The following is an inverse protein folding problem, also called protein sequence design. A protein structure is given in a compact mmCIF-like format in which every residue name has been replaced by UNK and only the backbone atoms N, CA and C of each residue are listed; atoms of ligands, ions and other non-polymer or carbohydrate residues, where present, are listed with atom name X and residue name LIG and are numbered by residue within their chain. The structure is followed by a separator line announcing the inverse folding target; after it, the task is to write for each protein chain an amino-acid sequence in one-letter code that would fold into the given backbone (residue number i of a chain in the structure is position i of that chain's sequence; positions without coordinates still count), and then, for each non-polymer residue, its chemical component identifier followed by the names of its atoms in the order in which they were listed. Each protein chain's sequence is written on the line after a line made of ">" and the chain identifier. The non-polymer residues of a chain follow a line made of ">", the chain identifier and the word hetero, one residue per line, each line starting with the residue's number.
data_IF_185571181010
#
_entry.id   IF_185571181010
#
_cell.length_a   1.000
_cell.length_b   1.000
_cell.length_c   1.000
_cell.angle_alpha   90.00
_cell.angle_beta   90.00
_cell.angle_gamma   90.00
#
_symmetry.space_group_name_H-M   'P 1'
#
loop_
_entity.id
_entity.type
_entity.pdbx_description
1 polymer ?
#
# COMPACT_ATOMS: atom_id res chain seq x y z
N UNK A 1 -1.62 -44.98 3.20
CA UNK A 1 -2.10 -43.39 4.32
C UNK A 1 -2.32 -42.46 3.41
N UNK A 2 -3.23 -42.05 2.90
CA UNK A 2 -3.12 -40.82 2.09
C UNK A 2 -2.74 -39.27 3.23
N UNK A 3 -1.56 -38.83 2.50
CA UNK A 3 -1.05 -37.80 3.04
C UNK A 3 -1.34 -36.77 2.71
N UNK A 4 -2.45 -35.98 3.64
CA UNK A 4 -3.55 -35.36 3.42
C UNK A 4 -2.40 -33.57 3.47
N UNK A 5 -2.36 -32.99 2.08
CA UNK A 5 -1.26 -32.19 1.83
C UNK A 5 -2.01 -30.81 2.36
N UNK A 6 -1.18 -30.16 3.06
CA UNK A 6 -1.69 -28.68 4.12
C UNK A 6 -1.17 -27.50 3.10
N UNK A 7 -1.74 -26.38 3.24
CA UNK A 7 -1.05 -25.30 2.93
C UNK A 7 -1.33 -24.57 4.30
N UNK A 8 -0.14 -23.36 4.67
CA UNK A 8 -0.32 -22.69 5.94
C UNK A 8 -0.37 -20.90 5.18
N UNK A 9 -2.03 -20.73 5.74
CA UNK A 9 -1.84 -19.30 5.09
C UNK A 9 -2.04 -18.39 6.48
N UNK A 10 -1.72 -17.23 6.48
CA UNK A 10 -2.52 -16.30 7.56
C UNK A 10 -2.94 -15.28 6.56
N UNK A 11 -4.25 -14.71 7.28
CA UNK A 11 -5.18 -14.06 6.82
C UNK A 11 -4.77 -12.47 7.64
N UNK A 12 -4.48 -11.27 6.90
CA UNK A 12 -4.07 -10.35 7.48
C UNK A 12 -5.61 -9.34 7.76
N UNK A 13 -5.63 -8.58 8.93
CA UNK A 13 -6.58 -7.85 9.99
C UNK A 13 -6.60 -6.71 9.00
N UNK A 14 -6.80 -5.64 9.75
CA UNK A 14 -6.52 -4.15 9.37
C UNK A 14 -5.06 -3.70 10.22
N UNK A 15 -4.52 -4.55 10.28
CA UNK A 15 -2.98 -4.14 10.77
C UNK A 15 -2.14 -4.44 8.76
N UNK A 16 -1.17 -3.57 8.39
CA UNK A 16 -0.12 -3.39 7.65
C UNK A 16 1.36 -4.31 7.64
N UNK A 17 1.17 -5.43 8.63
CA UNK A 17 1.77 -6.68 8.85
C UNK A 17 2.12 -7.49 7.67
N UNK A 18 1.85 -6.86 6.20
CA UNK A 18 1.58 -7.84 5.34
C UNK A 18 3.23 -8.39 4.49
N UNK A 19 4.19 -7.98 4.91
CA UNK A 19 5.20 -8.40 5.18
C UNK A 19 5.70 -10.37 6.04
N UNK A 20 4.95 -9.90 7.24
CA UNK A 20 5.20 -10.71 8.05
C UNK A 20 4.20 -11.84 7.58
N UNK A 21 3.24 -12.04 7.38
CA UNK A 21 2.50 -12.70 6.46
C UNK A 21 2.42 -13.16 5.47
N UNK A 22 3.42 -12.78 4.67
CA UNK A 22 3.95 -13.10 3.42
C UNK A 22 5.25 -13.89 3.87
N UNK A 23 6.45 -13.56 4.87
CA UNK A 23 6.90 -14.66 4.76
C UNK A 23 6.76 -15.71 6.19
N UNK A 24 6.07 -15.73 6.85
CA UNK A 24 5.10 -17.15 7.40
C UNK A 24 4.71 -17.41 6.43
N UNK A 25 3.31 -17.27 5.19
CA UNK A 25 3.12 -17.80 4.50
C UNK A 25 4.05 -18.57 3.42
N UNK A 26 5.32 -17.88 3.32
CA UNK A 26 5.87 -18.61 1.98
C UNK A 26 7.01 -19.72 3.13
N UNK A 27 7.45 -19.72 3.90
CA UNK A 27 7.86 -20.59 4.54
C UNK A 27 7.02 -21.75 5.03
N UNK A 28 5.35 -21.56 5.23
CA UNK A 28 4.46 -22.70 5.54
C UNK A 28 4.83 -22.79 7.25
N UNK A 29 4.65 -21.44 8.26
CA UNK A 29 4.37 -21.71 9.29
C UNK A 29 4.63 -20.31 10.04
N UNK A 30 4.03 -20.24 11.10
CA UNK A 30 4.00 -18.92 11.96
C UNK A 30 5.70 -18.50 12.81
N UNK A 31 6.39 -18.44 11.56
CA UNK A 31 7.96 -17.93 12.31
C UNK A 31 8.23 -17.16 12.76
N UNK A 32 7.82 -16.04 12.07
CA UNK A 32 7.85 -14.45 12.71
C UNK A 32 6.85 -13.39 12.75
N UNK A 33 6.94 -12.66 13.84
CA UNK A 33 6.14 -11.79 14.03
C UNK A 33 6.45 -10.19 14.15
N UNK A 34 5.47 -9.42 14.01
CA UNK A 34 5.69 -7.96 13.87
C UNK A 34 6.76 -7.54 14.96
N UNK A 35 6.98 -7.73 15.71
CA UNK A 35 8.39 -7.47 16.98
C UNK A 35 9.96 -8.65 16.31
N UNK A 36 9.64 -9.88 16.01
CA UNK A 36 10.45 -10.29 14.90
C UNK A 36 11.24 -9.07 13.62
N UNK A 37 10.65 -8.47 13.13
CA UNK A 37 10.60 -8.07 11.64
C UNK A 37 11.29 -6.62 12.27
N UNK A 38 10.70 -5.92 12.98
CA UNK A 38 11.34 -4.39 13.70
C UNK A 38 12.63 -4.83 14.49
N UNK A 39 12.77 -6.20 15.02
CA UNK A 39 14.16 -6.26 15.11
C UNK A 39 15.27 -6.38 14.15
N UNK A 40 14.84 -7.38 12.93
CA UNK A 40 15.74 -7.42 12.16
C UNK A 40 15.88 -5.94 11.06
N UNK A 41 14.63 -5.12 10.97
CA UNK A 41 15.07 -3.93 10.19
C UNK A 41 16.37 -3.08 10.94
N UNK A 42 15.74 -3.23 12.64
CA UNK A 42 16.95 -2.03 13.50
C UNK A 42 18.46 -2.60 13.47
N UNK A 43 18.32 -4.38 13.14
CA UNK A 43 19.63 -4.55 12.65
C UNK A 43 20.24 -3.98 11.41
N UNK A 44 19.28 -4.21 10.31
CA UNK A 44 19.81 -3.72 9.02
C UNK A 44 20.51 -2.45 9.05
N UNK A 45 19.54 -1.63 9.89
CA UNK A 45 19.97 -0.42 10.01
C UNK A 45 21.33 0.17 10.88
N UNK A 46 21.56 -0.42 11.25
CA UNK A 46 22.86 -0.58 12.12
C UNK A 46 24.01 -1.16 11.20
N UNK A 47 23.61 -2.34 10.60
CA UNK A 47 24.39 -2.45 9.08
C UNK A 47 24.96 -1.23 8.23
N UNK A 48 24.17 -0.44 8.00
CA UNK A 48 23.72 0.10 6.76
C UNK A 48 24.46 1.38 7.47
N UNK A 49 24.37 1.82 8.73
CA UNK A 49 24.94 2.18 9.65
C UNK A 49 26.15 2.15 9.34
N UNK A 50 26.87 1.45 9.98
CA UNK A 50 28.32 1.15 9.93
C UNK A 50 29.25 0.84 8.60
N UNK A 51 28.34 0.71 7.24
CA UNK A 51 29.07 0.34 6.23
C UNK A 51 29.31 2.14 5.74
N UNK A 52 27.79 2.64 5.91
CA UNK A 52 27.73 4.16 4.82
C UNK A 52 28.53 5.18 5.98
N UNK A 53 28.20 5.47 7.20
CA UNK A 53 28.55 5.83 8.26
C UNK A 53 27.85 7.12 8.19
N UNK A 54 26.39 7.15 7.80
CA UNK A 54 25.31 7.71 8.37
C UNK A 54 24.41 7.63 9.60
N UNK A 55 24.22 8.28 10.53
CA UNK A 55 24.17 8.46 11.56
C UNK A 55 21.99 8.60 11.32
N UNK A 56 21.37 7.44 11.59
CA UNK A 56 19.92 7.46 11.07
C UNK A 56 19.58 8.11 12.53
N UNK A 57 18.77 8.72 12.75
CA UNK A 57 18.09 9.42 14.37
C UNK A 57 17.48 8.66 14.98
N UNK A 58 17.71 8.82 16.60
CA UNK A 58 17.85 7.87 17.32
C UNK A 58 16.12 7.65 17.77
N UNK A 59 15.38 6.35 16.58
CA UNK A 59 13.89 5.83 16.72
C UNK A 59 13.30 5.51 15.61
N UNK A 60 14.10 6.17 14.55
CA UNK A 60 13.38 6.35 13.24
C UNK A 60 14.49 5.41 12.70
N UNK A 61 13.66 4.49 11.54
CA UNK A 61 14.23 3.01 11.03
C UNK A 61 13.51 3.19 9.29
N UNK A 62 14.71 3.25 8.74
CA UNK A 62 14.44 3.55 7.08
C UNK A 62 14.01 2.00 6.43
N UNK A 63 13.46 1.01 6.91
CA UNK A 63 13.63 -0.08 6.64
C UNK A 63 12.46 -1.04 7.26
N UNK A 64 11.54 0.17 8.36
CA UNK A 64 10.24 0.08 8.57
C UNK A 64 9.30 0.93 9.13
N UNK A 65 8.05 1.40 8.87
CA UNK A 65 7.41 2.71 9.25
C UNK A 65 6.53 2.60 10.67
N UNK A 66 6.10 3.74 10.90
CA UNK A 66 5.13 3.58 11.88
C UNK A 66 3.88 2.90 11.06
N UNK A 67 3.55 2.80 10.20
CA UNK A 67 1.85 1.87 9.37
C UNK A 67 2.30 0.64 9.55
N UNK A 68 3.78 0.16 9.79
CA UNK A 68 3.82 -1.53 9.39
C UNK A 68 4.06 -1.73 8.55
N UNK A 69 5.01 -1.07 7.28
CA UNK A 69 5.40 -1.32 5.93
C UNK A 69 6.74 -1.98 6.02
N UNK A 70 7.43 -2.87 5.34
CA UNK A 70 8.35 -2.97 5.72
C UNK A 70 9.38 -2.90 4.50
N UNK A 71 10.80 -3.15 4.62
CA UNK A 71 11.20 -3.06 3.14
C UNK A 71 11.64 -4.33 2.64
N UNK A 72 12.27 -4.52 1.29
CA UNK A 72 13.24 -6.20 0.87
C UNK A 72 13.61 -6.37 1.82
N UNK A 73 14.85 -5.91 2.31
CA UNK A 73 16.38 -5.46 3.14
C UNK A 73 15.60 -6.49 4.45
N UNK A 74 14.30 -5.72 4.77
CA UNK A 74 14.29 -6.99 5.80
C UNK A 74 13.54 -8.74 5.49
N UNK A 75 12.77 -8.68 4.46
CA UNK A 75 12.49 -9.85 4.43
C UNK A 75 13.76 -10.48 3.53
N UNK A 76 14.69 -10.29 3.10
CA UNK A 76 15.82 -10.50 2.80
C UNK A 76 16.49 -10.97 3.66
N UNK A 77 16.82 -10.44 4.76
CA UNK A 77 17.63 -10.73 6.44
C UNK A 77 16.59 -12.12 6.73
N UNK A 78 15.40 -11.99 7.21
CA UNK A 78 14.23 -13.21 7.62
C UNK A 78 14.58 -14.22 6.77
N UNK A 79 14.59 -14.44 5.61
CA UNK A 79 14.84 -15.20 5.00
C UNK A 79 16.43 -16.10 4.57
N UNK A 80 17.05 -15.04 4.93
CA UNK A 80 18.47 -15.30 5.29
C UNK A 80 19.26 -16.18 6.79
N UNK A 81 18.63 -15.61 7.68
CA UNK A 81 18.54 -15.83 9.00
C UNK A 81 17.65 -17.24 9.17
N UNK A 82 16.96 -17.87 8.24
CA UNK A 82 16.40 -19.34 8.53
C UNK A 82 17.01 -20.05 8.00
N UNK A 83 17.81 -20.23 6.71
CA UNK A 83 17.92 -20.90 6.22
C UNK A 83 19.18 -20.68 4.38
N UNK A 84 19.37 -19.25 4.91
CA UNK A 84 20.54 -18.88 3.77
C UNK A 84 19.71 -18.87 2.23
N UNK A 85 18.14 -18.38 2.77
CA UNK A 85 17.31 -18.12 1.52
C UNK A 85 17.49 -16.72 1.22
N UNK A 86 18.00 -16.56 -0.27
CA UNK A 86 18.14 -15.26 -1.21
C UNK A 86 16.76 -15.02 -1.80
N UNK A 87 16.38 -13.51 -1.94
CA UNK A 87 15.66 -13.32 -2.64
C UNK A 87 16.96 -12.21 -4.06
N UNK A 88 16.26 -13.12 -5.05
CA UNK A 88 16.96 -12.54 -6.33
C UNK A 88 15.61 -12.32 -7.51
N UNK A 89 15.85 -10.86 -7.59
CA UNK A 89 14.81 -9.69 -8.20
C UNK A 89 14.74 -10.71 -9.44
N UNK A 90 13.76 -11.11 -10.21
CA UNK A 90 13.50 -11.21 -12.00
C UNK A 90 13.80 -10.49 -12.82
N UNK A 91 13.58 -9.11 -12.49
CA UNK A 91 14.20 -8.36 -13.57
C UNK A 91 15.39 -8.29 -13.66
N UNK A 92 16.52 -9.16 -12.81
CA UNK A 92 17.90 -9.75 -13.90
C UNK A 92 17.85 -9.94 -15.26
N UNK A 93 18.90 -9.75 -16.27
CA UNK A 93 18.46 -10.61 -17.12
C UNK A 93 18.63 -11.94 -17.30
N UNK A 94 19.59 -12.72 -16.60
CA UNK A 94 19.49 -13.94 -16.54
C UNK A 94 18.33 -14.51 -15.88
N UNK A 95 18.23 -13.99 -14.27
CA UNK A 95 17.09 -14.44 -13.69
C UNK A 95 15.44 -14.53 -14.86
N UNK A 96 15.21 -13.40 -15.40
CA UNK A 96 14.23 -13.36 -16.23
C UNK A 96 14.24 -14.55 -17.08
N UNK A 97 15.02 -15.00 -17.59
CA UNK A 97 14.92 -15.84 -19.03
C UNK A 97 14.54 -17.39 -17.80
N UNK A 98 15.24 -17.66 -17.32
CA UNK A 98 15.20 -19.07 -16.43
C UNK A 98 13.59 -19.14 -15.60
N UNK A 99 13.35 -17.65 -15.00
CA UNK A 99 11.69 -17.73 -14.68
C UNK A 99 11.03 -17.96 -15.43
N UNK A 100 10.76 -17.62 -16.55
CA UNK A 100 9.88 -17.18 -17.94
C UNK A 100 9.60 -18.67 -18.36
N UNK A 101 11.33 -19.09 -19.18
CA UNK A 101 11.19 -20.21 -19.48
C UNK A 101 10.65 -21.14 -18.77
N UNK A 102 10.84 -21.80 -17.29
CA UNK A 102 10.40 -22.83 -16.46
C UNK A 102 9.94 -22.11 -15.19
N UNK A 103 8.71 -21.21 -15.19
CA UNK A 103 8.51 -20.81 -13.84
C UNK A 103 8.34 -22.09 -12.32
N UNK A 104 7.84 -22.77 -12.73
CA UNK A 104 7.18 -24.19 -12.15
C UNK A 104 8.25 -24.67 -11.75
N UNK A 105 9.62 -24.64 -11.89
CA UNK A 105 10.54 -25.17 -11.28
C UNK A 105 10.88 -24.62 -10.26
N UNK A 106 11.19 -23.40 -10.10
CA UNK A 106 11.16 -22.59 -8.43
C UNK A 106 10.46 -22.83 -7.69
N UNK A 107 10.62 -22.79 -6.67
CA UNK A 107 10.11 -23.48 -5.18
C UNK A 107 9.13 -22.27 -4.50
N UNK A 108 9.42 -20.83 -4.55
CA UNK A 108 8.55 -19.78 -4.35
C UNK A 108 8.81 -18.55 -5.01
N UNK A 109 8.11 -17.37 -4.52
CA UNK A 109 8.15 -16.16 -5.10
C UNK A 109 7.54 -15.23 -4.00
N UNK A 110 8.07 -14.36 -4.10
CA UNK A 110 7.79 -13.04 -3.15
C UNK A 110 7.65 -12.09 -4.25
N UNK A 111 6.15 -11.05 -4.01
CA UNK A 111 5.72 -10.40 -4.80
C UNK A 111 5.14 -9.04 -4.26
N UNK A 112 5.70 -7.84 -4.71
CA UNK A 112 5.38 -6.64 -4.29
C UNK A 112 4.35 -5.58 -5.25
N UNK A 113 3.11 -5.15 -4.73
CA UNK A 113 2.40 -4.24 -5.50
C UNK A 113 2.40 -3.28 -4.68
N UNK A 114 2.66 -2.14 -4.94
CA UNK A 114 2.19 -0.47 -4.25
C UNK A 114 2.38 -0.78 -3.00
N UNK A 115 3.03 -1.27 -2.25
CA UNK A 115 3.99 -1.53 -0.45
C UNK A 115 2.64 -2.46 -0.09
N UNK A 116 2.35 -3.45 -0.76
CA UNK A 116 1.71 -4.80 -0.42
C UNK A 116 2.58 -5.76 -0.72
N UNK A 117 2.82 -6.90 0.18
CA UNK A 117 3.57 -8.20 -0.10
C UNK A 117 2.84 -9.30 0.13
N UNK A 118 3.26 -10.42 -1.23
CA UNK A 118 2.53 -11.20 -0.58
C UNK A 118 3.57 -12.40 -1.42
N UNK A 119 3.33 -13.57 -1.02
CA UNK A 119 4.04 -14.88 -1.70
C UNK A 119 3.62 -15.68 -2.43
N UNK A 120 3.98 -16.39 -3.62
CA UNK A 120 3.10 -17.52 -4.35
C UNK A 120 4.08 -18.89 -3.91
N UNK A 121 3.97 -20.35 -3.82
CA UNK A 121 4.20 -20.96 -3.02
C UNK A 121 3.98 -22.15 -3.58
N UNK A 122 4.76 -23.14 -3.72
CA UNK A 122 4.52 -24.27 -4.30
C UNK A 122 4.63 -25.46 -2.90
N UNK A 123 3.48 -25.89 -2.60
CA UNK A 123 3.37 -27.05 -1.44
C UNK A 123 2.65 -28.10 -1.79
N UNK A 124 3.26 -29.49 -1.25
CA UNK A 124 2.88 -30.31 -1.22
C UNK A 124 3.79 -31.76 -0.36
N UNK A 125 3.17 -32.60 -0.28
CA UNK A 125 4.26 -33.71 0.14
C UNK A 125 4.41 -34.58 -0.95
N UNK A 126 5.92 -34.67 -1.40
CA UNK A 126 6.27 -35.48 -2.62
C UNK A 126 7.32 -34.95 -3.53
N UNK A 127 6.70 -35.86 -4.65
CA UNK A 127 7.76 -35.24 -6.31
C UNK A 127 7.61 -33.30 -6.19
N UNK A 128 8.22 -32.97 -7.11
CA UNK A 128 7.71 -31.32 -7.27
C UNK A 128 6.72 -31.68 -8.22
N UNK A 129 6.51 -32.54 -9.42
CA UNK A 129 5.48 -32.64 -10.02
C UNK A 129 4.09 -32.73 -9.45
N UNK A 130 3.53 -33.07 -8.28
CA UNK A 130 2.74 -33.48 -7.55
C UNK A 130 2.22 -32.20 -6.21
N UNK A 131 2.80 -31.52 -6.25
CA UNK A 131 2.75 -30.28 -5.51
C UNK A 131 2.24 -29.24 -6.33
N UNK A 132 1.42 -28.16 -5.28
CA UNK A 132 0.12 -27.55 -5.98
C UNK A 132 0.91 -26.30 -5.84
N UNK A 133 0.32 -25.08 -6.80
CA UNK A 133 1.50 -23.90 -6.44
C UNK A 133 -0.33 -23.12 -5.53
N UNK A 134 0.10 -22.15 -4.98
CA UNK A 134 -0.69 -21.27 -4.21
C UNK A 134 -0.24 -20.00 -4.37
N UNK A 135 -1.31 -19.18 -4.30
CA UNK A 135 -1.49 -17.26 -4.12
C UNK A 135 -1.58 -17.83 -2.60
N UNK A 136 -1.20 -16.61 -2.02
CA UNK A 136 -0.66 -16.74 -0.78
C UNK A 136 -0.86 -15.07 0.00
N UNK A 137 -1.73 -14.52 -0.99
CA UNK A 137 -2.34 -13.07 -0.52
C UNK A 137 -2.95 -13.06 0.42
N UNK A 138 -2.36 -12.46 1.31
CA UNK A 138 -2.83 -12.01 2.89
C UNK A 138 -3.91 -11.17 2.76
N UNK A 139 -3.41 -10.29 2.04
CA UNK A 139 -5.47 -8.82 2.05
C UNK A 139 -5.75 -8.52 1.04
N UNK A 140 -5.57 -9.33 0.00
CA UNK A 140 -6.80 -9.65 -1.27
C UNK A 140 -7.43 -10.82 -1.21
N UNK A 141 -6.79 -11.83 -0.52
CA UNK A 141 -7.87 -13.30 -0.65
C UNK A 141 -8.50 -13.63 0.98
N UNK A 142 -9.67 -13.65 0.46
CA UNK A 142 -9.82 -14.55 1.70
C UNK A 142 -10.15 -16.07 2.05
N UNK A 143 -8.97 -16.81 1.22
CA UNK A 143 -8.18 -17.79 1.58
C UNK A 143 -7.17 -18.24 0.24
N UNK A 144 -6.28 -18.82 0.81
CA UNK A 144 -5.28 -19.15 -0.31
C UNK A 144 -5.89 -20.12 -1.83
N UNK A 145 -5.71 -19.36 -2.47
CA UNK A 145 -6.07 -19.36 -3.96
C UNK A 145 -5.49 -20.36 -4.43
N UNK A 146 -5.70 -21.94 -5.07
CA UNK A 146 -4.88 -22.74 -5.94
C UNK A 146 -4.52 -22.45 -7.23
N UNK A 147 -3.14 -22.48 -7.75
CA UNK A 147 -3.25 -22.53 -9.39
C UNK A 147 -3.26 -23.79 -10.05
N UNK A 148 -3.64 -23.65 -10.98
CA UNK A 148 -3.72 -25.32 -10.91
C UNK A 148 -3.27 -26.07 -12.05
N UNK A 149 -2.09 -24.92 -12.34
CA UNK A 149 -1.36 -25.45 -13.44
C UNK A 149 0.26 -24.86 -13.34
N UNK A 150 1.41 -25.41 -14.50
CA UNK A 150 2.02 -24.45 -14.39
C UNK A 150 2.12 -23.16 -15.94
N UNK A 151 0.85 -23.58 -16.58
CA UNK A 151 0.82 -22.30 -17.45
C UNK A 151 0.13 -21.21 -16.92
N UNK A 152 -0.94 -21.51 -15.46
CA UNK A 152 -1.54 -20.68 -15.09
C UNK A 152 -0.85 -19.77 -14.61
N UNK A 153 0.49 -20.23 -14.02
CA UNK A 153 1.73 -20.01 -12.77
C UNK A 153 2.14 -18.53 -13.85
N UNK A 154 2.75 -18.87 -15.53
CA UNK A 154 3.20 -18.30 -15.78
C UNK A 154 2.59 -17.43 -17.09
N UNK A 155 0.78 -17.08 -16.71
CA UNK A 155 0.61 -16.13 -17.00
C UNK A 155 0.22 -15.45 -16.11
N UNK A 156 -0.03 -16.31 -14.49
CA UNK A 156 -0.22 -15.29 -13.66
C UNK A 156 1.49 -14.02 -13.07
N UNK A 157 2.41 -14.21 -13.71
CA UNK A 157 4.03 -13.87 -13.26
C UNK A 157 4.07 -13.34 -14.28
N UNK A 158 3.64 -13.58 -15.18
CA UNK A 158 3.39 -12.17 -16.94
C UNK A 158 2.98 -11.47 -16.52
N UNK A 159 1.87 -11.51 -15.81
CA UNK A 159 0.81 -10.67 -15.90
C UNK A 159 1.28 -9.29 -14.92
N UNK A 160 1.19 -9.95 -13.44
CA UNK A 160 2.15 -9.21 -12.68
C UNK A 160 3.83 -8.61 -12.63
N UNK A 161 4.07 -9.17 -13.48
CA UNK A 161 5.70 -8.32 -14.17
C UNK A 161 5.00 -6.98 -14.93
N UNK A 162 3.90 -7.45 -15.93
CA UNK A 162 3.39 -6.42 -17.06
C UNK A 162 2.46 -5.22 -16.13
N UNK A 163 1.98 -5.75 -15.17
CA UNK A 163 1.35 -4.29 -14.25
C UNK A 163 2.49 -3.62 -13.48
N UNK A 164 3.60 -4.05 -13.31
CA UNK A 164 4.83 -3.09 -13.21
C UNK A 164 4.89 -3.96 -11.10
N UNK A 165 4.64 -4.65 -11.47
CA UNK A 165 4.91 -5.31 -9.66
C UNK A 165 6.45 -6.11 -9.75
N UNK A 166 7.07 -5.92 -8.53
CA UNK A 166 8.00 -6.37 -8.04
C UNK A 166 8.18 -7.82 -7.61
N UNK A 167 8.58 -8.26 -8.54
CA UNK A 167 8.36 -9.74 -8.42
C UNK A 167 10.58 -10.31 -7.66
N UNK A 168 10.52 -11.15 -6.53
CA UNK A 168 11.36 -12.01 -6.61
C UNK A 168 11.65 -13.42 -6.56
N UNK A 169 12.72 -13.96 -7.11
CA UNK A 169 12.17 -15.84 -6.66
C UNK A 169 13.34 -15.89 -5.51
N UNK A 170 12.55 -16.75 -4.96
CA UNK A 170 13.19 -17.54 -3.28
C UNK A 170 14.27 -18.58 -4.15
N UNK A 171 15.30 -18.41 -4.03
CA UNK A 171 16.12 -19.76 -3.89
C UNK A 171 17.35 -19.74 -2.78
N UNK A 172 17.65 -21.00 -2.38
CA UNK A 172 18.72 -21.59 -1.64
C UNK A 172 18.88 -22.91 -1.61
N UNK A 173 20.09 -23.12 -0.45
CA UNK A 173 20.44 -24.46 -1.02
C UNK A 173 20.05 -25.62 -0.35
N UNK A 174 18.77 -25.40 0.52
CA UNK A 174 17.90 -26.50 1.40
C UNK A 174 16.32 -25.96 0.53
N UNK A 175 15.54 -27.01 0.42
CA UNK A 175 14.71 -27.13 -0.14
C UNK A 175 13.33 -25.98 0.91
N UNK A 176 12.79 -25.17 0.56
CA UNK A 176 11.95 -24.71 1.54
C UNK A 176 11.05 -25.65 2.25
N UNK A 177 10.56 -25.14 3.50
CA UNK A 177 10.09 -25.81 4.59
C UNK A 177 8.55 -26.53 4.03
N UNK A 178 8.15 -26.92 4.23
CA UNK A 178 6.47 -28.14 3.98
C UNK A 178 6.16 -27.87 5.28
N UNK A 179 4.60 -27.47 5.19
CA UNK A 179 3.90 -27.69 6.50
C UNK A 179 3.71 -28.43 7.14
N UNK A 180 4.01 -28.88 7.98
CA UNK A 180 4.05 -29.92 8.81
C UNK A 180 2.67 -29.59 10.20
N UNK A 181 2.03 -30.75 10.36
CA UNK A 181 1.57 -30.35 11.35
C UNK A 181 1.97 -30.93 13.00
N UNK A 182 2.75 -31.02 12.98
CA UNK A 182 3.98 -31.51 14.25
C UNK A 182 3.78 -30.62 15.28
N UNK A 183 3.50 -29.37 14.55
CA UNK A 183 4.03 -28.11 16.06
C UNK A 183 2.55 -27.95 16.61
N UNK A 184 2.09 -28.91 17.57
CA UNK A 184 0.97 -28.74 18.50
C UNK A 184 -0.07 -29.27 18.06
N UNK A 185 -0.44 -30.72 18.85
CA UNK A 185 -1.73 -31.52 18.35
C UNK A 185 -3.01 -30.53 18.70
N UNK A 186 -3.92 -31.41 17.58
CA UNK A 186 -5.90 -31.57 17.55
C UNK A 186 -6.03 -30.55 16.62
N UNK A 187 -7.06 -30.65 16.05
CA UNK A 187 -7.81 -30.81 14.75
C UNK A 187 -8.03 -29.15 14.86
N UNK A 188 -8.51 -28.18 14.09
CA UNK A 188 -8.60 -26.69 14.12
C UNK A 188 -8.33 -26.19 15.02
N UNK A 189 -7.01 -25.94 15.51
CA UNK A 189 -6.32 -25.09 15.62
C UNK A 189 -6.31 -23.52 14.78
N UNK A 190 -7.03 -23.01 14.97
CA UNK A 190 -6.99 -21.21 15.31
C UNK A 190 -6.22 -21.17 16.22
N UNK A 191 -4.52 -21.00 15.63
CA UNK A 191 -3.46 -20.33 16.45
C UNK A 191 -4.20 -18.96 17.55
N UNK A 192 -4.94 -18.90 18.07
CA UNK A 192 -5.56 -17.45 19.02
C UNK A 192 -4.66 -17.09 19.91
N UNK A 193 -3.15 -16.40 19.13
CA UNK A 193 -2.26 -15.79 19.97
C UNK A 193 -3.24 -14.91 20.47
N UNK A 194 -2.89 -14.07 22.08
CA UNK A 194 -3.99 -12.79 22.34
C UNK A 194 -3.27 -11.68 21.35
N UNK A 195 -2.64 -11.71 20.43
CA UNK A 195 -2.42 -10.35 19.18
C UNK A 195 -2.76 -10.17 17.55
N UNK A 196 -3.72 -11.40 17.32
CA UNK A 196 -4.82 -10.72 16.11
C UNK A 196 -4.36 -11.88 14.94
N UNK A 197 -2.92 -12.85 15.20
CA UNK A 197 -2.52 -13.36 13.89
C UNK A 197 -3.63 -14.77 13.84
N UNK A 198 -4.38 -15.06 13.20
CA UNK A 198 -5.15 -16.31 12.79
C UNK A 198 -4.44 -17.14 11.65
N UNK A 199 -3.37 -17.62 12.02
CA UNK A 199 -3.15 -18.45 11.04
C UNK A 199 -3.39 -19.52 11.12
N UNK A 200 -3.91 -20.49 9.54
CA UNK A 200 -4.66 -21.46 9.62
C UNK A 200 -3.57 -22.64 8.47
N UNK A 201 -3.93 -24.08 8.94
CA UNK A 201 -3.25 -25.37 7.77
C UNK A 201 -4.48 -25.76 7.54
N UNK A 202 -5.04 -25.30 5.79
CA UNK A 202 -5.68 -25.68 5.65
C UNK A 202 -5.59 -26.72 4.36
N UNK A 203 -6.24 -27.76 4.48
CA UNK A 203 -6.21 -28.77 3.05
C UNK A 203 -7.11 -28.43 2.08
N UNK A 204 -6.19 -28.72 0.34
CA UNK A 204 -7.04 -28.34 -0.33
C UNK A 204 -8.29 -27.77 -0.61
N UNK A 205 -9.54 -28.95 0.16
CA UNK A 205 -10.56 -28.86 0.12
C UNK A 205 -11.34 -27.47 1.56
N UNK A 206 -10.42 -27.54 2.17
CA UNK A 206 -10.81 -26.89 3.41
C UNK A 206 -10.65 -25.15 2.91
N UNK A 207 -9.71 -24.70 2.26
CA UNK A 207 -9.23 -24.04 1.21
C UNK A 207 -10.11 -23.53 0.33
N UNK A 208 -11.00 -24.46 -0.89
CA UNK A 208 -11.38 -24.27 -1.58
C UNK A 208 -12.80 -23.63 -0.59
N UNK A 209 -13.79 -24.50 0.18
CA UNK A 209 -14.78 -24.17 0.73
C UNK A 209 -14.80 -22.66 1.54
N UNK A 210 -13.45 -22.33 2.07
CA UNK A 210 -13.59 -21.15 2.97
C UNK A 210 -13.44 -20.48 0.92
N UNK A 211 -12.82 -20.48 0.08
CA UNK A 211 -13.14 -19.23 -0.91
C UNK A 211 -14.60 -19.11 -1.29
N UNK A 212 -15.24 -20.60 -1.52
CA UNK A 212 -16.49 -21.05 -2.20
C UNK A 212 -17.86 -19.65 -0.82
N UNK A 213 -16.82 -19.78 0.63
CA UNK A 213 -18.05 -19.38 1.44
C UNK A 213 -17.83 -17.65 1.54
N UNK A 214 -16.54 -17.09 1.17
CA UNK A 214 -16.27 -15.90 0.93
C UNK A 214 -17.08 -14.95 -0.20
N UNK A 215 -17.02 -16.26 -1.56
CA UNK A 215 -18.21 -15.26 -2.81
C UNK A 215 -19.33 -15.68 -2.18
N UNK A 216 -20.20 -16.20 -1.63
CA UNK A 216 -21.55 -16.44 -1.30
C UNK A 216 -22.01 -15.54 0.07
N UNK A 217 -20.80 -15.51 1.15
CA UNK A 217 -21.10 -14.07 2.06
C UNK A 217 -21.30 -12.47 1.11
N UNK A 218 -20.44 -12.20 0.35
CA UNK A 218 -20.56 -11.27 -1.07
C UNK A 218 -21.67 -11.39 -1.90
N UNK A 219 -22.49 -12.55 -1.86
CA UNK A 219 -23.73 -12.51 -2.60
C UNK A 219 -25.22 -12.20 -1.70
N UNK A 220 -25.00 -12.22 -0.86
CA UNK A 220 -26.27 -12.38 0.03
C UNK A 220 -26.61 -10.90 0.50
N UNK A 221 -25.89 -9.83 -0.23
CA UNK A 221 -26.12 -8.61 0.42
C UNK A 221 -27.29 -7.66 -0.86
N UNK A 222 -27.62 -9.02 -2.14
CA UNK A 222 -28.01 -8.56 -3.05
C UNK A 222 -29.46 -9.28 -3.50
N UNK A 223 -30.32 -9.93 -2.41
CA UNK A 223 -31.16 -10.66 -2.69
C UNK A 223 -32.79 -10.06 -2.89
N UNK A 224 -32.63 -9.68 -4.29
CA UNK A 224 -33.81 -9.45 -5.42
C UNK A 224 -34.22 -10.33 -6.34
N UNK A 225 -35.27 -11.03 -6.66
CA UNK A 225 -35.55 -12.24 -7.43
C UNK A 225 -35.41 -11.62 -8.85
N UNK A 226 -35.10 -12.69 -10.02
CA UNK A 226 -35.11 -12.66 -11.29
C UNK A 226 -34.67 -13.66 -12.16
N UNK A 227 -35.63 -14.82 -12.64
CA UNK A 227 -34.74 -15.79 -12.93
C UNK A 227 -34.89 -15.00 -15.01
N UNK A 228 -34.15 -15.75 -15.23
CA UNK A 228 -33.73 -15.97 -17.00
C UNK A 228 -32.07 -16.19 -17.25
N UNK A 229 -32.11 -17.72 -17.53
CA UNK A 229 -30.97 -18.37 -18.90
C UNK A 229 -29.85 -18.02 -18.52
N UNK A 230 -29.00 -19.42 -19.22
CA UNK A 230 -27.70 -19.56 -19.69
C UNK A 230 -27.39 -19.47 -20.68
N UNK A 231 -25.84 -19.00 -20.79
CA UNK A 231 -24.93 -19.40 -21.52
C UNK A 231 -23.50 -19.12 -21.17
N UNK A 232 -22.41 -20.08 -20.74
CA UNK A 232 -20.86 -20.07 -21.41
C UNK A 232 -19.41 -19.19 -20.60
N UNK A 233 -19.15 -20.24 -19.77
CA UNK A 233 -17.64 -20.07 -19.69
C UNK A 233 -16.93 -19.18 -18.27
N UNK A 234 -16.00 -20.27 -17.85
CA UNK A 234 -15.46 -19.27 -16.39
C UNK A 234 -14.44 -18.51 -16.49
N UNK A 235 -14.56 -17.24 -16.23
CA UNK A 235 -13.79 -16.06 -16.63
C UNK A 235 -14.12 -14.91 -15.65
N UNK A 236 -13.01 -15.10 -14.44
CA UNK A 236 -13.73 -14.01 -13.30
C UNK A 236 -12.07 -13.75 -12.62
N UNK A 237 -11.23 -13.29 -13.23
CA UNK A 237 -10.30 -12.76 -12.65
C UNK A 237 -10.55 -11.60 -12.14
N UNK A 238 -11.81 -10.80 -10.90
CA UNK A 238 -12.69 -9.59 -11.07
C UNK A 238 -11.93 -9.64 -9.50
N UNK A 239 -11.65 -8.29 -9.45
CA UNK A 239 -10.90 -7.92 -7.88
C UNK A 239 -12.48 -7.24 -7.12
N UNK A 240 -13.23 -7.80 -6.31
CA UNK A 240 -14.52 -7.21 -5.38
C UNK A 240 -13.39 -6.83 -4.36
N UNK A 241 -13.62 -5.43 -4.27
CA UNK A 241 -13.75 -4.67 -3.21
C UNK A 241 -14.27 -4.88 -1.90
N UNK A 242 -14.04 -5.59 -0.56
CA UNK A 242 -14.77 -5.28 0.70
C UNK A 242 -15.43 -4.19 0.80
N UNK A 243 -16.84 -3.57 0.27
CA UNK A 243 -17.11 -2.57 1.20
C UNK A 243 -17.69 -2.92 2.39
N UNK A 244 -17.20 -2.00 3.87
CA UNK A 244 -17.42 -2.17 5.14
C UNK A 244 -19.20 -2.01 5.21
N UNK A 245 -19.53 -3.24 5.80
CA UNK A 245 -20.86 -3.13 6.60
C UNK A 245 -21.16 -1.77 7.48
N UNK A 246 -21.90 -1.27 7.06
CA UNK A 246 -22.79 -0.31 7.58
C UNK A 246 -23.85 -1.24 9.07
N UNK A 247 -23.24 -1.16 10.01
CA UNK A 247 -24.76 -1.42 10.65
C UNK A 247 -25.42 -0.85 10.73
N UNK A 248 -27.13 -1.16 10.26
CA UNK A 248 -28.14 0.12 10.58
C UNK A 248 -28.60 -0.03 12.08
N UNK A 249 -27.89 0.57 12.66
CA UNK A 249 -28.91 1.41 14.07
C UNK A 249 -29.22 2.35 13.72
N UNK A 250 -30.05 3.24 14.03
CA UNK A 250 -30.88 4.17 14.06
C UNK A 250 -29.78 5.73 15.09
N UNK A 251 -29.23 6.57 14.81
CA UNK A 251 -29.02 7.10 16.09
C UNK A 251 -30.01 7.76 16.96
N UNK A 252 -29.86 6.95 18.03
CA UNK A 252 -31.20 8.05 19.31
C UNK A 252 -29.69 9.34 19.48
N UNK A 253 -30.65 10.24 19.36
CA UNK A 253 -30.12 11.47 19.84
C UNK A 253 -29.79 11.88 21.09
N UNK A 254 -28.60 12.01 21.27
CA UNK A 254 -28.06 11.62 22.87
C UNK A 254 -27.99 13.22 22.79
N UNK A 255 -28.47 14.27 24.42
CA UNK A 255 -28.34 15.28 24.23
C UNK A 255 -27.02 15.29 25.21
N UNK A 256 -26.11 16.32 24.34
CA UNK A 256 -24.40 16.56 24.59
C UNK A 256 -24.90 17.52 25.93
N UNK A 257 -25.92 18.37 26.00
CA UNK A 257 -26.09 19.31 27.20
C UNK A 257 -26.36 18.88 28.82
N UNK A 258 -26.42 17.54 28.84
CA UNK A 258 -26.78 16.83 30.28
C UNK A 258 -25.52 16.23 30.68
N UNK A 259 -24.27 16.05 30.12
CA UNK A 259 -22.87 15.68 30.56
C UNK A 259 -22.11 16.35 31.32
N UNK A 260 -22.29 16.77 32.54
CA UNK A 260 -21.59 17.80 33.59
C UNK A 260 -20.39 17.87 33.42
N UNK A 261 -19.72 18.93 33.12
CA UNK A 261 -18.69 19.29 34.28
C UNK A 261 -17.69 18.51 34.98
N UNK A 262 -16.89 17.65 34.23
CA UNK A 262 -16.49 16.46 35.07
C UNK A 262 -15.09 17.40 36.18
N UNK A 263 -15.11 17.43 36.56
CA UNK A 263 -14.25 18.55 37.57
C UNK A 263 -12.14 17.97 38.22
N UNK A 264 -11.88 19.16 37.89
CA UNK A 264 -10.09 18.92 37.83
C UNK A 264 -10.24 17.89 39.59
N UNK A 265 -9.06 17.55 39.60
CA UNK A 265 -8.44 16.64 40.75
C UNK A 265 -7.09 17.26 40.76
N UNK A 266 -6.81 18.12 41.97
CA UNK A 266 -5.62 18.60 42.22
C UNK A 266 -4.49 17.50 43.20
N UNK A 267 -3.42 17.63 43.53
CA UNK A 267 -2.22 18.15 44.21
C UNK A 267 -2.30 16.54 45.46
N UNK A 268 -0.99 16.05 45.53
CA UNK A 268 -0.26 15.90 46.94
C UNK A 268 1.07 16.41 46.33
N UNK A 269 1.78 16.88 46.09
CA UNK A 269 3.04 17.31 47.38
C UNK A 269 4.03 16.29 47.45
N UNK A 270 4.92 16.21 46.88
CA UNK A 270 6.69 15.20 47.35
C UNK A 270 7.44 15.56 46.42
N UNK A 271 8.75 16.38 47.13
CA UNK A 271 9.60 16.97 46.84
C UNK A 271 11.06 16.40 46.10
N UNK A 272 11.60 16.87 45.62
CA UNK A 272 13.16 16.87 45.48
C UNK A 272 13.86 17.09 43.62
N UNK A 273 14.49 18.11 43.47
CA UNK A 273 15.61 18.04 43.04
C UNK A 273 15.90 18.14 41.21
N UNK A 274 16.58 18.93 40.83
CA UNK A 274 16.44 19.40 39.16
C UNK A 274 17.71 19.09 39.04
N UNK A 275 17.66 18.63 37.30
CA UNK A 275 18.57 18.38 36.29
C UNK A 275 18.44 18.82 34.51
N UNK A 276 19.35 19.04 34.26
CA UNK A 276 18.54 20.67 33.00
C UNK A 276 18.74 19.68 31.33
N UNK A 277 17.63 20.46 30.61
CA UNK A 277 17.35 20.22 29.86
C UNK A 277 18.43 21.58 29.00
N UNK A 278 18.83 20.90 27.54
CA UNK A 278 19.46 21.43 26.68
C UNK A 278 18.49 22.19 25.81
N UNK A 279 18.61 23.35 26.05
CA UNK A 279 17.59 24.36 25.04
C UNK A 279 18.96 23.77 23.76
N UNK A 280 17.46 24.16 22.40
CA UNK A 280 17.93 24.47 21.28
C UNK A 280 17.42 25.46 20.14
N UNK A 281 17.35 26.70 20.84
CA UNK A 281 16.97 27.83 20.17
C UNK A 281 17.53 28.49 19.34
N UNK A 282 18.38 27.86 18.06
CA UNK A 282 19.19 28.72 17.45
C UNK A 282 18.38 29.15 15.92
N UNK A 283 17.40 30.42 16.03
CA UNK A 283 17.15 31.24 15.27
C UNK A 283 18.11 31.02 14.19
N UNK A 284 18.87 31.01 13.71
CA UNK A 284 19.77 30.82 12.42
C UNK A 284 19.86 29.35 11.39
N UNK A 285 19.38 28.44 12.41
CA UNK A 285 19.39 27.14 12.03
C UNK A 285 17.94 27.18 11.21
N UNK A 286 17.20 27.54 11.83
CA UNK A 286 15.64 27.72 11.27
C UNK A 286 15.26 28.69 10.30
N UNK A 287 16.61 29.81 10.43
CA UNK A 287 16.54 31.02 8.93
C UNK A 287 17.16 29.87 7.93
N UNK A 288 18.18 29.29 7.72
CA UNK A 288 18.83 28.50 7.31
C UNK A 288 18.13 27.71 6.40
N UNK A 289 17.14 26.89 7.07
CA UNK A 289 16.49 25.75 6.31
C UNK A 289 15.33 26.44 5.97
N UNK A 290 14.54 27.74 6.35
CA UNK A 290 13.46 28.60 5.09
C UNK A 290 14.03 29.29 3.99
N UNK A 291 15.47 29.75 3.99
CA UNK A 291 16.56 29.38 3.22
C UNK A 291 16.48 29.06 2.12
N UNK A 292 16.87 27.54 2.81
CA UNK A 292 16.86 26.58 1.32
C UNK A 292 15.52 26.15 1.06
N UNK A 293 14.72 26.74 1.81
CA UNK A 293 13.07 26.03 0.69
C UNK A 293 12.72 27.41 0.04
N UNK A 294 13.87 28.40 0.18
CA UNK A 294 13.07 29.60 -0.88
C UNK A 294 13.77 29.72 -2.16
N UNK A 295 14.79 28.41 -2.67
CA UNK A 295 15.59 28.76 -4.02
C UNK A 295 14.90 28.36 -5.25
N UNK A 296 12.53 27.96 -4.96
CA UNK A 296 12.03 27.48 -6.05
C UNK A 296 11.36 28.90 -5.57
N UNK A 297 11.67 29.69 -6.93
CA UNK A 297 10.46 30.92 -6.71
C UNK A 297 9.53 30.11 -7.43
N UNK A 298 8.20 29.32 -7.13
CA UNK A 298 7.10 29.80 -8.19
C UNK A 298 6.39 31.11 -8.50
N UNK A 299 6.42 31.20 -9.58
CA UNK A 299 5.48 32.49 -10.09
C UNK A 299 4.33 32.30 -9.15
N UNK A 300 3.44 33.29 -8.08
CA UNK A 300 2.27 33.46 -7.46
C UNK A 300 1.66 33.58 -8.70
N UNK A 301 0.26 32.34 -8.67
CA UNK A 301 -0.47 32.16 -9.79
C UNK A 301 -1.59 33.45 -9.89
N UNK A 302 -1.89 34.52 -9.66
CA UNK A 302 -2.27 35.75 -9.71
C UNK A 302 -3.95 35.64 -8.65
N UNK A 303 -4.53 36.63 -8.95
CA UNK A 303 -6.13 36.74 -8.39
C UNK A 303 -6.99 35.59 -8.79
N UNK A 304 -7.87 35.35 -8.39
CA UNK A 304 -8.56 34.67 -8.74
C UNK A 304 -9.63 34.86 -9.70
N UNK A 305 -9.99 34.87 -10.64
CA UNK A 305 -11.58 35.03 -11.18
C UNK A 305 -12.77 34.84 -10.79
N UNK A 306 -13.61 35.99 -11.07
CA UNK A 306 -14.73 36.56 -11.04
C UNK A 306 -15.75 35.46 -10.78
N UNK A 307 -16.52 34.88 -10.39
CA UNK A 307 -17.70 33.94 -10.76
C UNK A 307 -18.22 34.14 -12.39
N UNK A 308 -18.50 33.40 -12.89
CA UNK A 308 -18.88 33.37 -14.39
C UNK A 308 -18.74 32.16 -14.60
N UNK A 309 -19.84 32.47 -16.44
CA UNK A 309 -20.15 31.21 -16.42
C UNK A 309 -18.90 30.47 -17.47
N UNK A 310 -18.46 30.88 -17.51
CA UNK A 310 -16.73 29.81 -18.38
C UNK A 310 -15.78 30.04 -17.10
N UNK A 311 -15.97 29.70 -15.97
CA UNK A 311 -15.23 29.78 -14.70
C UNK A 311 -15.61 28.48 -13.63
N UNK A 312 -14.23 27.44 -13.57
CA UNK A 312 -14.24 26.67 -13.19
C UNK A 312 -13.65 26.30 -11.67
N UNK A 313 -14.24 25.71 -10.68
CA UNK A 313 -13.95 25.51 -9.48
C UNK A 313 -12.96 24.61 -9.18
N UNK A 314 -11.75 24.27 -9.33
CA UNK A 314 -11.40 22.95 -9.34
C UNK A 314 -10.93 22.51 -7.67
N UNK A 315 -11.47 21.40 -7.39
CA UNK A 315 -11.10 20.95 -6.21
C UNK A 315 -10.28 19.54 -5.96
N UNK A 316 -9.08 20.17 -5.83
CA UNK A 316 -7.78 18.68 -5.77
C UNK A 316 -8.18 18.37 -3.92
N UNK A 317 -7.98 17.18 -4.25
CA UNK A 317 -8.25 16.47 -2.89
C UNK A 317 -6.99 15.43 -2.80
N UNK A 318 -6.59 16.07 -1.71
CA UNK A 318 -4.85 15.33 -1.21
C UNK A 318 -4.97 14.07 -0.83
N UNK A 319 -3.96 12.99 -0.69
CA UNK A 319 -3.80 12.03 0.29
C UNK A 319 -3.89 12.14 1.51
N UNK A 320 -3.31 13.52 2.16
CA UNK A 320 -3.69 13.34 3.78
C UNK A 320 -4.70 13.73 3.98
N UNK A 321 -6.05 14.21 3.19
CA UNK A 321 -7.51 14.56 3.51
C UNK A 321 -7.80 16.06 3.17
N UNK A 322 -6.81 16.29 3.24
CA UNK A 322 -7.12 18.14 3.35
C UNK A 322 -7.42 17.93 1.69
N UNK A 323 -7.95 19.36 1.33
CA UNK A 323 -8.77 19.95 -0.09
C UNK A 323 -7.86 21.28 -0.05
N UNK A 324 -7.30 21.20 -1.53
CA UNK A 324 -7.36 22.81 -2.02
C UNK A 324 -8.59 23.21 -2.90
N UNK A 325 -8.50 24.35 -2.89
CA UNK A 325 -9.45 24.92 -4.06
C UNK A 325 -9.69 26.04 -4.61
N UNK A 326 -9.52 26.26 -5.80
CA UNK A 326 -9.09 27.31 -6.60
C UNK A 326 -10.18 27.59 -7.94
N UNK A 327 -10.27 28.80 -8.05
CA UNK A 327 -11.48 28.99 -9.21
C UNK A 327 -10.03 29.06 -10.69
N UNK A 328 -10.56 28.71 -11.70
CA UNK A 328 -9.82 29.14 -12.91
C UNK A 328 -10.84 29.48 -13.97
N UNK A 329 -10.12 30.49 -15.26
CA UNK A 329 -11.11 30.33 -16.08
C UNK A 329 -10.97 29.12 -17.34
N UNK A 330 -11.87 28.84 -18.32
CA UNK A 330 -11.85 27.77 -18.98
C UNK A 330 -11.36 28.13 -20.37
N UNK A 331 -11.29 29.23 -20.62
CA UNK A 331 -10.40 29.48 -21.69
C UNK A 331 -9.46 30.33 -21.89
N UNK A 332 -9.20 31.09 -20.52
CA UNK A 332 -7.30 32.03 -20.54
C UNK A 332 -6.87 30.77 -19.71
N UNK A 333 -6.96 30.03 -18.32
CA UNK A 333 -6.17 29.34 -17.91
C UNK A 333 -5.80 27.94 -18.87
N UNK A 334 -4.71 27.37 -18.42
CA UNK A 334 -3.93 26.27 -19.32
C UNK A 334 -4.10 25.20 -17.71
N UNK A 335 -3.56 24.03 -18.57
CA UNK A 335 -3.27 22.91 -17.87
C UNK A 335 -1.88 23.33 -17.10
N UNK A 336 -1.05 24.17 -17.71
CA UNK A 336 0.78 24.52 -16.43
C UNK A 336 0.48 25.21 -15.61
N UNK A 337 -1.27 26.40 -15.81
CA UNK A 337 -1.26 27.40 -14.88
C UNK A 337 -1.65 26.14 -13.58
N UNK A 338 -2.95 25.60 -13.98
CA UNK A 338 -3.49 24.38 -12.79
C UNK A 338 -2.19 24.01 -11.92
N UNK A 339 -1.41 23.18 -12.69
CA UNK A 339 -0.62 22.21 -12.12
C UNK A 339 0.73 23.19 -11.21
N UNK A 340 0.75 24.75 -11.89
CA UNK A 340 1.75 25.49 -11.36
C UNK A 340 0.90 26.08 -9.75
N UNK A 341 -0.07 26.21 -9.87
CA UNK A 341 -0.39 26.96 -8.73
C UNK A 341 -0.82 25.77 -7.46
N UNK A 342 -0.92 24.31 -7.89
CA UNK A 342 -0.98 23.26 -7.26
C UNK A 342 0.29 23.19 -6.23
N UNK A 343 1.80 23.13 -7.15
CA UNK A 343 3.41 23.65 -6.89
C UNK A 343 3.27 24.79 -6.09
N UNK A 344 2.78 25.84 -5.98
CA UNK A 344 2.51 26.84 -5.25
C UNK A 344 1.97 26.93 -4.28
N UNK A 345 0.71 25.81 -4.02
CA UNK A 345 0.33 25.84 -2.84
C UNK A 345 0.82 24.85 -1.82
N UNK A 346 1.49 24.07 -2.65
CA UNK A 346 2.22 22.95 -2.04
C UNK A 346 3.73 23.27 -1.20
N UNK A 347 4.06 24.44 -1.52
CA UNK A 347 5.08 25.36 -0.67
C UNK A 347 4.46 25.80 0.19
N UNK A 348 3.25 27.13 0.04
CA UNK A 348 2.58 27.89 0.87
C UNK A 348 2.38 26.88 2.03
N UNK A 349 1.81 25.86 1.93
CA UNK A 349 1.29 24.89 3.09
C UNK A 349 3.02 23.82 3.68
N UNK A 350 3.79 23.86 3.04
CA UNK A 350 5.33 23.71 3.75
C UNK A 350 5.73 24.54 4.71
N UNK A 351 5.24 26.29 4.31
CA UNK A 351 5.74 27.42 5.22
C UNK A 351 5.02 27.66 6.27
N UNK A 352 3.99 27.11 5.99
CA UNK A 352 2.86 27.17 7.46
C UNK A 352 2.80 25.93 8.61
N UNK A 353 3.01 24.76 8.09
CA UNK A 353 3.24 23.79 9.23
C UNK A 353 4.54 23.37 9.65
N UNK A 354 4.77 23.86 10.95
CA UNK A 354 5.21 23.89 12.16
C UNK A 354 5.29 22.05 12.03
N UNK A 355 6.78 21.82 12.93
CA UNK A 355 6.96 20.02 12.81
C UNK A 355 5.86 19.34 13.99
N UNK A 356 5.08 20.01 14.00
CA UNK A 356 5.07 18.78 15.39
C UNK A 356 3.02 18.56 15.02
N UNK A 357 2.56 18.54 14.23
CA UNK A 357 1.54 18.04 13.57
C UNK A 357 1.93 17.23 12.59
N UNK A 358 1.81 15.42 13.04
CA UNK A 358 2.11 14.54 11.91
C UNK A 358 1.69 14.41 10.65
N UNK A 359 1.99 14.20 9.25
CA UNK A 359 1.33 14.00 8.14
C UNK A 359 1.84 15.01 7.28
N UNK A 360 3.45 15.94 7.05
CA UNK A 360 3.80 16.60 5.90
C UNK A 360 3.97 15.74 4.92
N UNK A 361 2.71 16.76 3.76
CA UNK A 361 3.04 16.04 2.50
C UNK A 361 4.57 16.53 1.58
N UNK A 362 5.16 15.65 1.28
CA UNK A 362 6.35 16.12 -0.09
C UNK A 362 5.86 17.16 -0.99
N UNK A 363 6.87 17.99 -0.80
CA UNK A 363 6.50 19.39 -1.67
C UNK A 363 6.30 18.82 -3.42
N UNK A 364 5.24 19.15 -3.70
CA UNK A 364 5.08 18.37 -5.35
C UNK A 364 6.19 19.17 -6.22
N UNK A 365 6.99 20.13 -5.75
CA UNK A 365 8.49 20.22 -6.75
C UNK A 365 9.72 19.36 -6.64
N UNK A 366 9.54 18.76 -5.28
CA UNK A 366 10.98 17.61 -5.05
C UNK A 366 10.46 16.32 -5.26
N UNK A 367 9.01 15.87 -6.37
CA UNK A 367 8.89 14.49 -6.82
C UNK A 367 9.30 14.47 -8.25
N UNK A 368 9.98 13.50 -8.69
CA UNK A 368 9.82 13.26 -10.23
C UNK A 368 8.91 13.33 -10.79
N UNK A 369 7.46 13.08 -10.39
CA UNK A 369 6.63 13.58 -11.33
C UNK A 369 5.31 12.89 -9.95
N UNK A 370 3.96 13.72 -10.25
CA UNK A 370 2.55 13.37 -9.55
C UNK A 370 1.62 13.33 -10.92
N UNK A 371 0.83 12.56 -10.19
CA UNK A 371 -1.21 12.27 -11.08
C UNK A 371 -1.91 13.02 -10.84
N UNK A 372 -2.81 13.79 -11.49
CA UNK A 372 -4.04 14.45 -11.03
C UNK A 372 -4.96 13.63 -11.92
N UNK A 373 -6.36 12.98 -11.45
CA UNK A 373 -7.16 11.99 -11.67
C UNK A 373 -8.30 13.19 -11.36
N UNK A 374 -9.13 13.41 -12.76
CA UNK A 374 -10.31 13.94 -12.88
C UNK A 374 -11.52 12.54 -13.30
N UNK A 375 -12.57 12.79 -12.41
CA UNK A 375 -13.61 12.08 -12.09
C UNK A 375 -14.29 12.78 -13.06
N UNK A 376 -14.18 11.99 -14.60
CA UNK A 376 -15.96 12.18 -15.76
C UNK A 376 -16.75 11.26 -15.45
N UNK A 377 -17.64 11.63 -16.41
CA UNK A 377 -19.08 11.45 -16.29
C UNK A 377 -18.96 9.66 -17.58
N UNK A 378 -19.12 9.10 -15.98
CA UNK A 378 -18.89 7.44 -16.86
C UNK A 378 -17.63 6.47 -16.80
N UNK A 379 -17.64 5.96 -17.75
CA UNK A 379 -16.25 4.67 -17.40
C UNK A 379 -14.51 5.44 -17.60
N UNK A 380 -14.87 6.87 -18.07
CA UNK A 380 -13.62 7.30 -18.81
C UNK A 380 -13.27 8.23 -17.16
N UNK A 381 -12.08 7.72 -16.88
CA UNK A 381 -11.07 8.53 -15.63
C UNK A 381 -9.86 9.30 -16.84
N UNK A 382 -9.84 10.68 -16.60
CA UNK A 382 -8.48 11.00 -17.28
C UNK A 382 -7.70 11.15 -16.31
N UNK A 383 -6.20 10.91 -16.40
CA UNK A 383 -4.78 11.30 -15.52
C UNK A 383 -4.45 11.80 -16.04
N UNK A 384 -3.92 13.07 -15.66
CA UNK A 384 -3.19 14.10 -15.96
C UNK A 384 -1.73 13.63 -14.78
N UNK A 385 -0.38 13.49 -15.82
CA UNK A 385 0.96 13.17 -15.53
C UNK A 385 1.62 14.63 -15.52
N UNK A 386 2.07 14.97 -14.32
CA UNK A 386 2.90 16.16 -14.32
C UNK A 386 4.31 15.57 -13.32
N UNK A 387 5.23 16.44 -14.73
CA UNK A 387 6.83 16.39 -14.12
C UNK A 387 7.43 17.82 -13.94
N UNK A 388 7.80 17.77 -12.74
CA UNK A 388 7.99 19.23 -12.14
C UNK A 388 9.52 19.79 -12.69
N UNK A 389 10.29 18.43 -12.67
CA UNK A 389 11.63 19.05 -13.15
C UNK A 389 11.54 19.88 -15.09
N UNK A 390 10.66 19.19 -15.62
CA UNK A 390 10.57 19.86 -16.73
C UNK A 390 9.14 20.70 -17.16
N UNK A 391 8.37 21.12 -16.32
CA UNK A 391 7.06 21.36 -16.39
C UNK A 391 6.19 20.68 -16.93
N UNK A 392 6.62 19.21 -17.57
CA UNK A 392 5.45 19.04 -18.27
C UNK A 392 4.42 18.34 -17.99
N UNK A 393 3.32 18.30 -18.87
CA UNK A 393 1.83 17.77 -18.69
C UNK A 393 1.57 16.37 -19.56
N UNK A 394 0.99 15.32 -19.22
CA UNK A 394 0.90 14.95 -20.58
C UNK A 394 -0.10 13.72 -20.14
N UNK A 395 -1.17 13.55 -20.86
CA UNK A 395 -2.42 12.48 -20.48
C UNK A 395 -2.64 11.13 -20.63
N UNK A 396 -3.17 10.48 -20.26
CA UNK A 396 -3.45 9.09 -20.25
C UNK A 396 -3.74 8.63 -21.41
N UNK A 397 -3.04 8.37 -22.88
CA UNK A 397 -4.03 7.87 -23.59
C UNK A 397 -3.15 8.88 -25.21
N UNK A 398 -2.64 9.69 -24.80
CA UNK A 398 -2.14 10.73 -25.72
C UNK A 398 -0.70 11.07 -25.24
N UNK A 399 0.11 11.11 -26.32
CA UNK A 399 1.61 11.06 -26.46
C UNK A 399 1.87 12.62 -26.24
N UNK A 400 1.16 13.52 -27.14
CA UNK A 400 1.54 14.87 -26.85
C UNK A 400 1.70 15.66 -25.24
N UNK A 401 2.47 16.79 -25.55
CA UNK A 401 2.73 17.25 -24.31
C UNK A 401 1.29 18.16 -24.16
N UNK A 402 0.78 18.75 -23.36
CA UNK A 402 -0.34 19.23 -22.99
C UNK A 402 -0.68 20.52 -22.31
N UNK A 403 0.73 21.16 -21.42
CA UNK A 403 0.81 22.33 -20.93
C UNK A 403 0.41 23.44 -21.41
N UNK A 404 -0.08 23.67 -22.44
CA UNK A 404 -0.42 24.92 -23.04
C UNK A 404 -2.33 24.65 -23.47
N UNK A 405 -2.64 23.52 -23.52
CA UNK A 405 -4.26 23.30 -23.33
C UNK A 405 -4.67 23.90 -22.17
N UNK A 406 -6.14 24.60 -22.86
CA UNK A 406 -6.72 25.18 -21.84
C UNK A 406 -7.89 24.14 -20.83
N UNK A 407 -8.00 25.00 -20.45
CA UNK A 407 -9.09 23.77 -19.26
C UNK A 407 -10.15 23.23 -19.88
N UNK A 408 -10.97 24.15 -20.54
CA UNK A 408 -11.98 23.78 -21.43
C UNK A 408 -11.47 22.63 -22.11
N UNK A 409 -10.66 22.80 -23.32
CA UNK A 409 -10.22 21.94 -24.45
C UNK A 409 -9.63 20.87 -23.07
N UNK A 410 -9.26 20.44 -21.59
CA UNK A 410 -8.63 19.21 -21.49
C UNK A 410 -10.02 18.58 -20.69
N UNK A 411 -11.27 19.22 -21.10
CA UNK A 411 -12.11 18.19 -20.78
C UNK A 411 -12.55 18.77 -19.13
N UNK A 412 -12.59 20.09 -18.49
CA UNK A 412 -12.88 20.76 -17.48
C UNK A 412 -14.30 21.45 -18.15
N UNK A 413 -15.02 21.50 -16.98
CA UNK A 413 -16.71 21.79 -17.53
C UNK A 413 -16.50 22.97 -16.50
N UNK A 414 -17.96 24.06 -16.49
CA UNK A 414 -18.23 24.89 -16.11
C UNK A 414 -18.99 24.47 -14.61
N UNK A 415 -18.55 25.13 -13.62
CA UNK A 415 -19.30 24.81 -12.29
C UNK A 415 -17.92 24.56 -11.45
N UNK A 416 -18.42 23.09 -11.01
CA UNK A 416 -17.42 22.63 -9.66
C UNK A 416 -17.02 21.07 -10.23
N UNK A 417 -15.80 21.39 -10.36
CA UNK A 417 -14.51 20.42 -10.59
C UNK A 417 -14.02 19.50 -9.93
N UNK A 418 -14.51 18.16 -9.24
CA UNK A 418 -13.30 17.63 -8.33
C UNK A 418 -12.31 16.83 -9.38
N UNK A 419 -10.95 16.93 -8.60
CA UNK A 419 -9.50 16.08 -8.82
C UNK A 419 -9.15 15.42 -8.02
N UNK A 420 -8.55 13.97 -8.00
CA UNK A 420 -7.51 13.42 -6.75
C UNK A 420 -5.97 13.88 -7.45
N UNK A 421 -5.71 14.27 -6.37
CA UNK A 421 -4.17 14.12 -6.37
C UNK A 421 -3.80 13.17 -5.98
N UNK A 422 -2.16 12.36 -6.68
CA UNK A 422 -1.56 10.85 -6.57
C UNK A 422 -0.17 11.19 -6.72
N UNK A 423 0.27 11.12 -5.80
CA UNK A 423 2.01 11.27 -5.42
C UNK A 423 2.77 9.82 -5.91
#
# INVERSE_FOLDING_TARGET
>A
MQTSSYVYWEKQGADNLCAVHCVNSLLQGPYYNGADLNSFARELDREEEALLGTKIADGESQNYDASGNYSIGVIEKCLKRFGELRCVNIMGAKTRSEVFSAPHLESGYVCNQSNHWFSLRRVGSGSPASQTWWNLDSLRLQAPAKISGPQELSSLIQSVVGQGYTVFVVRGDAPLPQPSKTANSSGMMTLSSNNGMKGMYLTEREAAELAARAKTAGTSIGGGSGAGDSNGGPNAFTMIAPSGVRNNEQPQKTDWSALGSGRSLGTSTGSSGPSPQPKNDDPELAAALAASLNDIAIPNPGDEPAAGPRVTTVQVRLPNGKRWTRRFSLDTNTLGDLFLWMEWQSLEDGKTTTAASGGQMPLLTSLAGYDVLKQGFGPFRRKFHRVPATQKVTVSGQAAEMECTQLGDAGFEAGQEAVILQL
#
